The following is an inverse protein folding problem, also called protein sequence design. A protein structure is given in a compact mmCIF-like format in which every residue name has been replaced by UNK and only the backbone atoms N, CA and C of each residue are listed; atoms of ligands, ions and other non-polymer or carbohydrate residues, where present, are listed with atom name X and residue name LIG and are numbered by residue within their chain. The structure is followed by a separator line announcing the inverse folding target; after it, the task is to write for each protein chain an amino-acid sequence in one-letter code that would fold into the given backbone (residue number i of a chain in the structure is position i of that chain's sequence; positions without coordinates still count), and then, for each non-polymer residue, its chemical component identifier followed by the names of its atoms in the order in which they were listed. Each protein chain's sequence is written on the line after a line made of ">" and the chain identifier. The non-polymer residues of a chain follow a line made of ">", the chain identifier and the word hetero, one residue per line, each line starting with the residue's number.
data_IF_082856638803
#
_entry.id   IF_082856638803
#
_cell.length_a   1.000
_cell.length_b   1.000
_cell.length_c   1.000
_cell.angle_alpha   90.00
_cell.angle_beta   90.00
_cell.angle_gamma   90.00
#
_symmetry.space_group_name_H-M   'P 1'
#
loop_
_entity.id
_entity.type
_entity.pdbx_description
1 polymer ?
#
# COMPACT_ATOMS: atom_id res chain seq x y z
N UNK A 1 54.84 -15.60 -41.40
CA UNK A 1 55.77 -16.28 -40.65
C UNK A 1 55.90 -17.28 -39.51
N UNK A 2 54.12 -18.39 -39.17
CA UNK A 2 54.99 -19.41 -39.39
C UNK A 2 55.42 -19.78 -38.38
N UNK A 3 55.53 -20.96 -37.12
CA UNK A 3 54.57 -21.57 -37.25
C UNK A 3 54.80 -22.63 -36.47
N UNK A 4 53.62 -23.42 -35.18
CA UNK A 4 53.65 -24.48 -34.49
C UNK A 4 54.25 -25.04 -33.69
N UNK A 5 53.96 -24.90 -32.39
CA UNK A 5 53.83 -26.26 -31.52
C UNK A 5 54.58 -27.73 -31.02
N UNK A 6 54.11 -28.21 -30.06
CA UNK A 6 55.07 -28.43 -28.26
C UNK A 6 55.21 -29.97 -28.51
N UNK A 7 56.26 -30.43 -27.52
CA UNK A 7 56.01 -31.87 -26.91
C UNK A 7 56.56 -32.39 -25.82
N UNK A 8 56.60 -32.77 -24.74
CA UNK A 8 55.74 -34.33 -25.16
C UNK A 8 55.03 -35.47 -23.83
N UNK A 9 54.36 -36.28 -23.33
CA UNK A 9 53.86 -36.80 -22.45
C UNK A 9 54.83 -37.47 -20.82
N UNK A 10 53.91 -38.18 -20.24
CA UNK A 10 54.36 -38.89 -19.46
C UNK A 10 54.32 -38.99 -17.80
N UNK A 11 53.78 -39.68 -16.81
CA UNK A 11 53.80 -40.89 -16.57
C UNK A 11 52.81 -40.68 -15.57
N UNK A 12 51.37 -41.77 -14.91
CA UNK A 12 50.38 -42.39 -14.32
C UNK A 12 51.10 -42.74 -13.28
N UNK A 13 51.12 -42.94 -11.95
CA UNK A 13 50.79 -44.77 -11.41
C UNK A 13 49.88 -44.89 -10.68
N UNK A 14 49.49 -46.14 -10.63
CA UNK A 14 48.13 -46.42 -10.20
C UNK A 14 47.91 -46.42 -9.06
N UNK A 15 46.38 -46.63 -8.52
CA UNK A 15 46.30 -47.04 -7.23
C UNK A 15 46.72 -48.04 -6.10
N UNK A 16 46.70 -47.51 -5.24
CA UNK A 16 46.93 -48.86 -3.94
C UNK A 16 45.60 -48.01 -2.92
N UNK A 17 44.56 -48.38 -2.82
CA UNK A 17 43.89 -48.97 -1.17
C UNK A 17 43.63 -47.93 -0.14
N UNK A 18 42.75 -47.10 0.07
CA UNK A 18 42.23 -46.37 1.75
C UNK A 18 41.00 -47.12 1.75
N UNK A 19 40.72 -46.96 2.97
CA UNK A 19 39.33 -48.02 3.10
C UNK A 19 38.09 -47.24 3.43
N UNK A 20 36.98 -47.40 2.68
CA UNK A 20 35.68 -47.62 2.53
C UNK A 20 35.31 -46.84 4.30
N UNK A 21 34.44 -45.58 4.17
CA UNK A 21 33.50 -45.11 4.93
C UNK A 21 32.36 -45.62 5.42
N UNK A 22 31.91 -46.33 6.50
CA UNK A 22 31.18 -46.24 7.22
C UNK A 22 29.81 -45.26 7.18
N UNK A 23 28.61 -45.47 7.05
CA UNK A 23 27.56 -44.32 7.03
C UNK A 23 27.11 -43.68 8.32
N UNK A 24 27.67 -42.74 9.02
CA UNK A 24 27.04 -41.60 10.11
C UNK A 24 26.15 -41.36 9.76
N UNK A 25 24.94 -41.31 10.04
CA UNK A 25 23.75 -40.61 10.97
C UNK A 25 23.73 -38.98 10.59
N UNK A 26 22.38 -38.44 9.97
CA UNK A 26 21.60 -37.58 9.32
C UNK A 26 21.83 -36.92 10.81
N UNK A 27 22.26 -35.44 11.30
CA UNK A 27 21.73 -34.81 12.30
C UNK A 27 21.18 -33.93 11.76
N UNK A 28 19.91 -33.16 11.67
CA UNK A 28 19.21 -32.11 12.16
C UNK A 28 19.17 -30.91 12.14
N UNK A 29 18.70 -30.00 11.87
CA UNK A 29 19.14 -28.13 11.86
C UNK A 29 18.95 -28.16 13.41
N UNK A 30 20.14 -28.14 14.39
CA UNK A 30 19.58 -27.82 15.68
C UNK A 30 18.47 -25.78 15.77
N UNK A 31 17.84 -25.55 16.50
CA UNK A 31 17.50 -24.49 16.58
C UNK A 31 18.02 -23.72 17.49
N UNK A 32 17.81 -22.25 16.69
CA UNK A 32 18.49 -20.98 17.58
C UNK A 32 17.69 -20.56 18.23
N UNK A 33 18.34 -19.20 19.60
CA UNK A 33 17.19 -18.79 20.51
C UNK A 33 16.62 -17.61 20.03
N UNK A 34 15.34 -17.41 19.70
CA UNK A 34 14.50 -16.17 19.68
C UNK A 34 13.80 -15.77 18.72
N UNK A 35 13.48 -17.10 18.35
CA UNK A 35 11.93 -16.78 17.16
C UNK A 35 10.67 -16.94 18.06
N UNK A 36 10.34 -15.47 18.16
CA UNK A 36 9.11 -14.79 18.81
C UNK A 36 7.99 -15.38 17.80
N UNK A 37 7.09 -15.57 18.12
CA UNK A 37 6.15 -16.32 17.38
C UNK A 37 5.52 -14.87 16.24
N UNK A 38 5.77 -15.21 15.20
CA UNK A 38 4.95 -14.08 14.17
C UNK A 38 3.74 -13.95 14.27
N UNK A 39 3.53 -12.58 14.72
CA UNK A 39 1.85 -12.64 15.47
C UNK A 39 0.61 -12.88 13.99
N UNK A 40 -0.25 -14.19 14.34
CA UNK A 40 -0.77 -14.82 13.25
C UNK A 40 -2.20 -13.78 13.51
N UNK A 41 -2.32 -13.23 11.63
CA UNK A 41 -3.55 -12.26 11.34
C UNK A 41 -5.04 -12.40 12.32
N UNK A 42 -4.62 -11.52 13.22
CA UNK A 42 -5.72 -11.46 13.95
C UNK A 42 -6.86 -10.58 13.18
N UNK A 43 -8.10 -11.25 12.37
CA UNK A 43 -9.49 -10.66 11.26
C UNK A 43 -10.22 -9.72 12.38
N UNK A 44 -10.71 -8.68 12.26
CA UNK A 44 -11.17 -8.16 13.30
C UNK A 44 -12.40 -8.42 12.75
N UNK A 45 -13.69 -8.80 13.39
CA UNK A 45 -14.88 -8.75 12.82
C UNK A 45 -15.35 -8.05 12.21
N UNK A 46 -15.76 -8.26 10.68
CA UNK A 46 -16.29 -7.45 9.62
C UNK A 46 -17.67 -6.54 10.16
N UNK A 47 -17.63 -5.02 10.22
CA UNK A 47 -18.74 -4.37 10.80
C UNK A 47 -19.92 -4.73 9.71
N UNK A 48 -20.66 -4.90 10.76
CA UNK A 48 -22.33 -5.55 10.09
C UNK A 48 -22.58 -4.93 8.82
N UNK A 49 -22.65 -5.67 7.58
CA UNK A 49 -22.67 -5.17 6.47
C UNK A 49 -24.43 -4.58 6.48
N UNK A 50 -24.65 -3.92 5.29
CA UNK A 50 -26.27 -3.24 4.95
C UNK A 50 -26.69 -4.59 4.77
N UNK A 51 -27.43 -5.80 5.77
CA UNK A 51 -27.78 -6.92 5.13
C UNK A 51 -28.37 -6.80 3.53
N UNK A 52 -29.09 -7.87 3.60
CA UNK A 52 -29.93 -8.62 2.22
C UNK A 52 -30.24 -7.37 1.44
N UNK A 53 -31.13 -6.32 2.51
CA UNK A 53 -31.87 -5.09 1.80
C UNK A 53 -30.86 -4.44 0.53
N UNK A 54 -29.99 -4.36 0.50
CA UNK A 54 -29.35 -3.80 -0.24
C UNK A 54 -29.42 -4.53 -1.79
N UNK A 55 -29.94 -6.12 -1.54
CA UNK A 55 -29.52 -6.57 -2.93
C UNK A 55 -31.05 -6.42 -3.53
N UNK A 56 -31.91 -6.37 -2.26
CA UNK A 56 -32.88 -5.89 -3.08
C UNK A 56 -34.13 -4.66 -3.14
N UNK A 57 -33.04 -4.28 -3.20
CA UNK A 57 -33.76 -2.61 -2.95
C UNK A 57 -33.79 -2.02 -4.33
N UNK A 58 -35.42 -1.58 -4.52
CA UNK A 58 -36.03 -1.04 -5.79
C UNK A 58 -34.44 -0.26 -6.38
N UNK A 59 -34.44 -0.47 -7.84
CA UNK A 59 -34.01 0.94 -8.76
C UNK A 59 -33.97 2.06 -8.18
N UNK A 60 -35.07 2.78 -8.15
CA UNK A 60 -34.83 4.17 -7.65
C UNK A 60 -34.63 4.21 -5.98
N UNK A 61 -34.42 3.44 -5.40
CA UNK A 61 -33.56 3.68 -4.25
C UNK A 61 -32.29 3.30 -4.17
N UNK A 62 -31.63 2.87 -5.12
CA UNK A 62 -29.94 2.64 -5.50
C UNK A 62 -29.82 3.97 -5.76
N UNK A 63 -30.32 4.07 -6.71
CA UNK A 63 -30.61 5.87 -7.44
C UNK A 63 -30.17 6.83 -6.30
N UNK A 64 -31.18 7.11 -5.35
CA UNK A 64 -30.82 7.99 -4.11
C UNK A 64 -29.75 7.64 -2.72
N UNK A 65 -29.57 6.64 -3.47
CA UNK A 65 -28.49 6.04 -2.23
C UNK A 65 -26.93 6.38 -2.74
N UNK A 66 -26.90 6.65 -3.86
CA UNK A 66 -25.75 6.72 -4.83
C UNK A 66 -25.92 8.51 -4.89
N UNK A 67 -26.57 9.00 -5.36
CA UNK A 67 -26.85 10.42 -5.00
C UNK A 67 -26.24 10.84 -3.75
N UNK A 68 -26.75 10.81 -2.35
CA UNK A 68 -26.48 10.81 -1.29
C UNK A 68 -25.06 10.87 -1.28
N UNK A 69 -24.93 9.30 -0.83
CA UNK A 69 -23.06 9.27 -1.07
C UNK A 69 -22.17 10.05 -2.52
N UNK A 70 -22.57 10.68 -3.45
CA UNK A 70 -21.37 11.46 -4.52
C UNK A 70 -22.03 12.80 -3.83
N UNK A 71 -22.47 13.33 -3.18
CA UNK A 71 -23.04 14.94 -3.09
C UNK A 71 -22.75 15.27 -1.58
N UNK A 72 -22.51 14.36 -0.68
CA UNK A 72 -22.16 14.66 0.75
C UNK A 72 -20.57 13.83 1.44
N UNK A 73 -19.26 13.84 0.04
CA UNK A 73 -18.52 13.40 0.79
C UNK A 73 -17.69 14.02 1.93
N UNK A 74 -16.90 13.64 2.79
CA UNK A 74 -16.00 14.01 3.72
C UNK A 74 -14.60 13.27 3.47
N UNK A 75 -13.71 14.12 3.50
CA UNK A 75 -12.32 14.19 2.90
C UNK A 75 -11.57 14.02 4.26
N UNK A 76 -10.79 13.06 4.27
CA UNK A 76 -9.47 13.33 5.22
C UNK A 76 -8.39 12.85 3.98
N UNK A 77 -7.84 14.35 4.12
CA UNK A 77 -6.64 14.51 3.54
C UNK A 77 -5.36 14.22 4.46
N UNK A 78 -4.38 13.67 3.79
CA UNK A 78 -3.54 12.81 4.14
C UNK A 78 -2.38 13.50 3.42
N UNK A 79 -1.69 15.03 4.03
CA UNK A 79 -1.16 15.73 3.37
C UNK A 79 0.38 15.22 3.79
N UNK A 80 0.84 14.70 2.92
CA UNK A 80 2.24 14.46 2.86
C UNK A 80 3.24 15.17 2.27
N UNK A 81 3.06 15.82 1.64
CA UNK A 81 4.36 16.78 1.00
C UNK A 81 3.24 17.92 -0.26
N UNK A 82 4.02 18.51 -0.80
CA UNK A 82 3.76 19.17 -1.74
C UNK A 82 2.54 19.31 -2.47
N UNK A 83 2.31 18.17 -2.56
CA UNK A 83 0.37 18.08 -2.90
C UNK A 83 -0.77 18.32 -1.93
N UNK A 84 -0.03 18.53 -0.61
CA UNK A 84 -1.37 18.66 0.57
C UNK A 84 -1.45 20.53 0.44
N UNK A 85 -0.19 21.43 0.20
CA UNK A 85 -0.40 22.33 -0.33
C UNK A 85 -1.69 22.58 -1.54
N UNK A 86 -1.12 21.73 -2.61
CA UNK A 86 -2.21 21.85 -3.51
C UNK A 86 -3.61 21.41 -3.01
N UNK A 87 -3.69 20.14 -2.21
CA UNK A 87 -5.19 19.95 -1.79
C UNK A 87 -5.95 21.36 -1.29
N UNK A 88 -5.09 21.88 0.09
CA UNK A 88 -5.34 23.39 0.38
C UNK A 88 -5.85 24.26 -0.46
N UNK A 89 -5.01 24.67 -1.66
CA UNK A 89 -5.44 25.48 -2.42
C UNK A 89 -6.53 25.27 -3.11
N UNK A 90 -7.02 23.85 -3.40
CA UNK A 90 -8.35 23.32 -3.89
C UNK A 90 -9.38 23.76 -3.22
N UNK A 91 -9.39 23.87 -1.78
CA UNK A 91 -10.25 24.01 -0.87
C UNK A 91 -10.68 25.37 -0.48
N UNK A 92 -9.74 26.17 -0.66
CA UNK A 92 -9.70 27.38 -0.61
C UNK A 92 -10.95 28.17 -2.07
N UNK A 93 -11.43 29.68 -1.67
CA UNK A 93 -12.33 30.34 -2.42
C UNK A 93 -12.02 30.03 -3.90
N UNK A 94 -10.95 30.28 -4.40
CA UNK A 94 -10.70 30.31 -5.76
C UNK A 94 -11.27 28.80 -6.91
N UNK A 95 -11.15 27.34 -5.82
CA UNK A 95 -11.47 26.66 -6.70
C UNK A 95 -12.86 25.85 -5.65
N UNK A 96 -12.64 26.06 -4.54
CA UNK A 96 -14.01 25.72 -4.00
C UNK A 96 -14.51 24.44 -4.51
N UNK A 97 -14.05 22.95 -3.80
CA UNK A 97 -14.13 21.70 -3.89
C UNK A 97 -15.72 21.88 -2.73
N UNK A 98 -16.15 22.29 -2.11
CA UNK A 98 -17.00 22.62 -1.13
C UNK A 98 -18.40 22.66 -1.72
N UNK A 99 -18.33 23.45 -3.31
CA UNK A 99 -19.56 23.49 -4.10
C UNK A 99 -19.86 22.14 -5.05
N UNK A 100 -19.28 21.00 -5.22
CA UNK A 100 -19.43 20.16 -5.47
C UNK A 100 -20.16 18.96 -4.39
N UNK A 101 -20.07 19.52 -3.05
CA UNK A 101 -20.60 18.85 -1.83
C UNK A 101 -19.06 18.00 -1.13
N UNK A 102 -18.23 18.26 -1.15
CA UNK A 102 -17.14 17.96 -0.98
C UNK A 102 -16.48 18.14 0.43
N UNK A 103 -16.62 17.85 1.52
CA UNK A 103 -16.55 19.03 2.94
C UNK A 103 -14.58 18.50 2.97
N UNK A 104 -13.81 19.65 2.93
CA UNK A 104 -12.13 19.38 2.94
C UNK A 104 -11.54 18.53 4.24
N UNK A 105 -12.25 18.84 5.43
CA UNK A 105 -11.73 18.35 6.23
C UNK A 105 -12.51 17.98 7.22
N UNK A 106 -12.58 16.51 7.33
CA UNK A 106 -13.06 15.64 8.72
C UNK A 106 -12.42 15.69 9.89
N UNK A 107 -12.94 15.74 10.79
CA UNK A 107 -12.53 15.70 12.26
C UNK A 107 -11.34 14.45 12.21
N UNK A 108 -12.12 13.76 11.64
CA UNK A 108 -11.19 12.40 11.54
C UNK A 108 -11.07 11.74 10.33
N UNK A 109 -10.27 10.28 10.46
CA UNK A 109 -10.41 9.15 9.48
C UNK A 109 -11.65 8.35 9.71
N UNK A 110 -12.12 8.01 10.93
CA UNK A 110 -13.58 7.61 11.64
C UNK A 110 -14.80 8.23 11.26
N UNK A 111 -14.69 9.59 10.63
CA UNK A 111 -15.98 10.14 9.91
C UNK A 111 -16.06 10.50 8.45
N UNK A 112 -14.80 10.06 8.25
CA UNK A 112 -13.93 10.20 6.86
C UNK A 112 -14.84 8.91 5.86
N UNK A 113 -15.25 9.46 4.58
CA UNK A 113 -15.42 8.16 2.87
C UNK A 113 -14.66 8.42 2.41
N UNK A 114 -13.75 9.61 2.19
CA UNK A 114 -12.77 9.65 0.99
C UNK A 114 -11.40 10.46 1.61
N UNK A 115 -10.47 9.28 1.20
CA UNK A 115 -9.15 9.61 1.76
C UNK A 115 -8.97 10.01 0.21
N UNK A 116 -7.54 11.12 0.82
CA UNK A 116 -6.88 11.69 -0.62
C UNK A 116 -5.90 11.78 0.08
N UNK A 117 -4.78 10.45 -0.55
CA UNK A 117 -3.34 10.44 -0.43
C UNK A 117 -2.19 12.03 -0.87
N UNK A 118 -2.37 12.62 -0.71
CA UNK A 118 -1.39 13.92 -0.88
C UNK A 118 -0.04 14.14 -0.83
N UNK A 119 1.06 13.55 -2.00
CA UNK A 119 1.88 13.35 -1.80
C UNK A 119 3.16 12.43 -1.75
N UNK A 120 4.30 12.13 -1.03
CA UNK A 120 5.31 11.16 -1.31
C UNK A 120 4.94 10.39 0.19
N UNK A 121 4.63 9.20 -0.47
CA UNK A 121 4.55 7.60 0.76
C UNK A 121 5.86 7.30 1.21
N UNK A 122 6.45 7.59 2.18
CA UNK A 122 7.51 6.89 2.60
C UNK A 122 7.28 5.71 3.40
N UNK A 123 8.28 4.43 3.27
CA UNK A 123 8.17 3.23 3.65
C UNK A 123 8.30 3.42 5.12
N UNK A 124 8.48 4.20 5.83
CA UNK A 124 8.06 4.59 7.42
C UNK A 124 6.70 4.65 7.32
N UNK A 125 5.99 5.86 6.63
CA UNK A 125 4.42 6.51 6.51
C UNK A 125 4.20 4.96 6.43
N UNK A 126 4.16 4.12 5.60
CA UNK A 126 3.14 3.32 4.93
C UNK A 126 2.18 2.34 5.63
N UNK A 127 2.78 1.99 7.13
CA UNK A 127 1.85 1.44 7.96
C UNK A 127 1.01 2.31 8.45
N UNK A 128 0.97 3.74 8.51
CA UNK A 128 0.38 4.64 9.94
C UNK A 128 -0.88 4.78 7.70
N UNK A 129 -0.41 4.91 6.61
CA UNK A 129 -1.47 5.08 5.84
C UNK A 129 -2.36 3.86 6.31
N UNK A 130 -1.80 2.97 6.01
CA UNK A 130 -2.81 1.42 5.87
C UNK A 130 -3.54 1.60 7.39
N UNK A 131 -3.21 1.89 8.60
CA UNK A 131 -3.81 2.03 9.92
C UNK A 131 -4.97 3.10 9.53
N UNK A 132 -4.99 4.09 9.23
CA UNK A 132 -5.77 4.91 9.05
C UNK A 132 -6.94 4.63 7.98
N UNK A 133 -6.93 4.25 6.90
CA UNK A 133 -7.23 3.66 5.87
C UNK A 133 -8.35 2.37 6.52
N UNK A 134 -7.43 1.56 7.35
CA UNK A 134 -8.82 0.51 8.20
C UNK A 134 -9.56 0.97 8.97
N UNK A 135 -9.19 2.33 9.66
CA UNK A 135 -10.33 2.71 10.69
C UNK A 135 -11.61 3.98 9.67
N UNK A 136 -11.57 3.70 8.53
CA UNK A 136 -12.77 4.27 8.09
C UNK A 136 -13.90 3.61 7.54
N UNK A 137 -15.33 3.82 8.23
CA UNK A 137 -16.35 3.31 7.67
C UNK A 137 -16.48 2.86 6.68
N UNK A 138 -17.31 1.72 6.11
CA UNK A 138 -17.52 1.54 4.83
C UNK A 138 -18.93 2.36 4.53
N UNK A 139 -19.26 2.96 3.13
CA UNK A 139 -18.17 2.65 2.09
C UNK A 139 -17.51 4.26 1.48
N UNK A 140 -16.33 3.73 1.71
CA UNK A 140 -14.45 4.63 1.65
C UNK A 140 -14.37 4.24 0.35
N UNK A 141 -13.41 5.34 -0.16
CA UNK A 141 -12.83 5.85 -1.44
C UNK A 141 -11.44 6.45 -1.17
N UNK A 142 -10.15 6.14 -2.20
CA UNK A 142 -9.27 6.65 -2.22
C UNK A 142 -8.48 7.28 -3.38
N UNK A 143 -8.18 8.33 -3.92
CA UNK A 143 -7.77 9.41 -4.53
C UNK A 143 -6.26 9.19 -4.28
N UNK A 144 -5.69 8.82 -5.34
CA UNK A 144 -4.17 8.79 -5.49
C UNK A 144 -3.43 10.50 -6.17
N UNK A 145 -3.43 11.38 -5.12
CA UNK A 145 -2.99 12.82 -5.59
C UNK A 145 -1.58 13.01 -5.86
N UNK A 146 -1.14 12.97 -7.11
CA UNK A 146 0.05 13.39 -7.87
C UNK A 146 0.97 12.58 -7.99
N UNK A 147 2.24 12.62 -8.64
CA UNK A 147 3.16 11.79 -9.25
C UNK A 147 3.95 10.95 -8.50
N UNK A 148 4.34 11.14 -7.35
CA UNK A 148 4.89 10.32 -6.11
C UNK A 148 3.63 9.53 -5.10
N UNK A 149 2.30 9.56 -5.10
CA UNK A 149 1.61 8.73 -4.83
C UNK A 149 1.30 8.00 -5.62
N UNK A 150 1.22 8.19 -7.11
CA UNK A 150 1.04 6.91 -8.03
C UNK A 150 2.07 6.22 -8.28
N UNK A 151 3.49 6.60 -8.18
CA UNK A 151 4.54 5.77 -8.50
C UNK A 151 5.75 5.87 -8.32
N UNK A 152 5.50 6.81 -7.10
CA UNK A 152 7.01 7.37 -6.43
C UNK A 152 7.38 8.93 -7.33
N UNK A 153 6.94 8.99 -8.29
CA UNK A 153 7.48 9.99 -8.83
C UNK A 153 9.12 10.35 -9.10
N UNK A 154 9.17 11.34 -8.87
CA UNK A 154 10.38 11.95 -8.77
C UNK A 154 11.54 11.07 -8.17
N UNK A 155 11.03 10.38 -7.03
CA UNK A 155 11.69 9.59 -6.11
C UNK A 155 11.33 7.98 -6.19
N UNK A 156 11.14 7.96 -7.68
CA UNK A 156 11.23 6.50 -7.83
C UNK A 156 12.16 5.25 -7.13
N UNK A 157 13.67 6.03 -7.30
CA UNK A 157 14.47 5.26 -6.64
C UNK A 157 15.27 5.62 -6.11
N UNK A 158 14.36 6.24 -5.36
CA UNK A 158 14.89 6.41 -3.63
C UNK A 158 14.65 5.44 -2.74
N UNK A 159 15.24 4.84 -1.73
CA UNK A 159 15.47 3.89 -1.01
C UNK A 159 14.33 3.66 0.32
N UNK A 160 13.90 4.56 0.23
CA UNK A 160 12.85 5.62 1.37
C UNK A 160 11.54 5.76 0.91
N UNK A 161 11.51 5.72 -0.36
CA UNK A 161 9.85 5.78 -0.64
C UNK A 161 8.83 4.93 -1.30
N UNK A 162 8.05 4.19 -1.22
CA UNK A 162 7.25 3.32 -1.75
C UNK A 162 7.04 3.87 -3.42
N UNK A 163 6.92 3.21 -4.01
CA UNK A 163 6.55 3.56 -5.66
C UNK A 163 5.27 3.31 -6.09
N UNK A 164 4.43 3.71 -5.07
CA UNK A 164 3.16 3.93 -5.44
C UNK A 164 2.39 3.46 -4.13
N UNK A 165 1.11 4.25 -3.66
CA UNK A 165 0.40 3.90 -2.92
C UNK A 165 -0.83 2.45 -2.69
N UNK A 166 -1.04 2.33 -3.94
CA UNK A 166 -1.63 0.90 -4.66
C UNK A 166 -1.29 -0.62 -4.14
N UNK A 167 0.58 -0.50 -3.17
CA UNK A 167 0.71 -1.41 -3.13
C UNK A 167 0.42 -1.46 -1.54
N UNK A 168 -0.17 -0.70 -1.00
CA UNK A 168 -0.57 -0.54 0.58
C UNK A 168 -2.54 -0.45 0.63
N UNK A 169 -2.63 0.60 -0.22
CA UNK A 169 -4.83 0.49 -0.36
C UNK A 169 -4.94 1.12 -1.67
N UNK A 170 -5.88 0.26 -1.97
CA UNK A 170 -6.35 0.10 -3.51
C UNK A 170 -6.45 1.66 -3.47
N UNK A 171 -6.24 1.98 -4.58
CA UNK A 171 -7.12 3.22 -5.29
C UNK A 171 -8.05 3.06 -6.06
N UNK A 172 -8.84 3.94 -6.01
CA UNK A 172 -9.80 4.08 -6.74
C UNK A 172 -9.70 5.75 -8.35
N UNK A 173 -9.17 6.64 -7.92
CA UNK A 173 -8.99 7.38 -9.11
C UNK A 173 -7.74 8.19 -8.73
N UNK A 174 -6.64 8.27 -9.70
CA UNK A 174 -5.28 8.62 -9.91
C UNK A 174 -5.91 10.40 -10.62
N UNK A 175 -4.82 11.01 -9.96
CA UNK A 175 -4.64 12.01 -10.41
C UNK A 175 -3.31 12.79 -10.69
N UNK A 176 -2.89 12.73 -12.17
CA UNK A 176 -1.47 13.06 -12.38
C UNK A 176 -1.35 14.45 -12.13
N UNK A 177 0.00 14.78 -12.39
CA UNK A 177 0.45 15.71 -11.84
C UNK A 177 1.45 15.72 -10.64
N UNK A 178 2.52 17.44 -10.47
CA UNK A 178 3.63 17.03 -9.84
C UNK A 178 4.13 18.58 -9.62
N UNK A 179 3.32 19.53 -8.20
CA UNK A 179 2.22 18.97 -7.62
C UNK A 179 1.36 19.22 -9.23
N UNK A 180 -0.18 18.42 -9.16
CA UNK A 180 -1.06 18.69 -9.88
C UNK A 180 -1.88 19.78 -10.14
N UNK A 181 -2.11 20.59 -10.88
CA UNK A 181 -2.78 21.97 -10.35
C UNK A 181 -4.27 21.55 -9.58
N UNK A 182 -4.84 22.71 -8.95
CA UNK A 182 -6.01 22.30 -8.40
C UNK A 182 -7.59 21.66 -9.23
N UNK A 183 -7.26 22.49 -10.45
CA UNK A 183 -8.61 22.11 -11.16
C UNK A 183 -8.29 20.60 -11.18
N UNK A 184 -7.38 19.94 -11.68
CA UNK A 184 -6.99 18.89 -12.00
C UNK A 184 -7.43 17.71 -10.63
N UNK A 185 -7.43 18.06 -9.63
CA UNK A 185 -8.32 17.36 -8.73
C UNK A 185 -9.55 17.15 -8.62
N UNK A 186 -10.05 18.86 -8.77
CA UNK A 186 -11.68 18.60 -8.89
C UNK A 186 -12.53 17.98 -10.33
N UNK A 187 -11.11 17.71 -10.99
CA UNK A 187 -11.80 17.02 -12.26
C UNK A 187 -11.36 15.17 -11.80
N UNK A 188 -10.36 14.75 -10.88
CA UNK A 188 -10.36 13.84 -10.37
C UNK A 188 -11.85 13.22 -9.28
N UNK A 189 -12.11 14.27 -8.75
CA UNK A 189 -12.83 14.16 -7.56
C UNK A 189 -14.65 14.16 -8.15
N UNK A 190 -14.60 14.76 -9.27
CA UNK A 190 -15.97 14.55 -10.44
C UNK A 190 -16.00 13.00 -10.99
N UNK A 191 -15.07 12.37 -11.54
CA UNK A 191 -14.43 10.95 -11.97
C UNK A 191 -14.73 9.83 -10.82
N UNK A 192 -14.44 10.26 -9.57
CA UNK A 192 -15.04 9.58 -8.84
C UNK A 192 -16.58 9.84 -8.41
N UNK A 193 -17.23 10.56 -8.41
CA UNK A 193 -18.53 11.27 -8.64
C UNK A 193 -19.49 9.96 -9.10
N UNK A 194 -18.90 10.04 -10.60
CA UNK A 194 -19.38 9.77 -11.59
C UNK A 194 -19.80 8.20 -11.23
N UNK A 195 -18.00 7.45 -10.74
CA UNK A 195 -17.54 5.86 -10.34
C UNK A 195 -18.36 5.72 -9.37
N UNK A 196 -19.06 6.24 -8.31
CA UNK A 196 -20.04 6.28 -7.34
C UNK A 196 -21.58 6.21 -7.79
N UNK A 197 -21.57 6.96 -8.29
CA UNK A 197 -22.67 6.88 -9.30
C UNK A 197 -23.30 5.55 -10.24
N UNK A 198 -21.94 5.03 -10.68
CA UNK A 198 -22.36 3.75 -11.33
C UNK A 198 -22.43 2.18 -10.78
N UNK A 199 -22.07 2.74 -9.20
CA UNK A 199 -21.66 1.38 -8.36
C UNK A 199 -23.20 0.82 -8.15
N UNK A 200 -22.87 -0.56 -8.20
CA UNK A 200 -24.17 -1.37 -7.67
C UNK A 200 -24.07 -1.85 -6.40
N UNK A 201 -24.95 -1.58 -5.40
CA UNK A 201 -24.71 -1.85 -3.96
C UNK A 201 -24.54 -3.55 -3.72
N UNK A 202 -25.17 -4.11 -4.42
CA UNK A 202 -25.53 -5.60 -4.41
C UNK A 202 -23.59 -6.07 -4.74
N UNK A 203 -23.14 -5.63 -5.70
CA UNK A 203 -21.40 -6.01 -6.26
C UNK A 203 -20.21 -5.78 -4.91
N UNK A 204 -20.78 -4.61 -4.33
CA UNK A 204 -19.55 -4.19 -3.92
C UNK A 204 -19.61 -4.49 -1.98
N UNK A 205 -21.22 -4.82 -1.93
CA UNK A 205 -21.68 -6.02 -0.29
C UNK A 205 -21.09 -7.44 -0.84
N UNK A 206 -21.24 -7.62 -2.24
CA UNK A 206 -20.91 -8.89 -2.20
C UNK A 206 -19.22 -9.37 -2.43
N UNK A 207 -18.36 -8.81 -2.78
CA UNK A 207 -16.96 -8.89 -3.23
C UNK A 207 -16.12 -8.38 -1.87
N UNK A 208 -16.24 -8.01 -0.73
CA UNK A 208 -15.81 -7.66 0.73
C UNK A 208 -14.58 -8.89 1.05
N UNK A 209 -15.69 -10.00 0.41
CA UNK A 209 -14.96 -10.99 0.91
C UNK A 209 -13.30 -11.76 0.98
N UNK A 210 -12.76 -10.60 0.60
CA UNK A 210 -11.20 -9.80 0.30
C UNK A 210 -10.76 -10.59 1.63
N UNK A 211 -9.91 -10.74 2.01
CA UNK A 211 -8.89 -11.22 3.18
C UNK A 211 -8.31 -10.13 3.38
N UNK A 212 -8.03 -8.51 3.93
CA UNK A 212 -7.09 -7.81 3.93
C UNK A 212 -5.99 -8.47 5.21
N UNK A 213 -4.77 -8.15 4.28
CA UNK A 213 -3.38 -8.05 5.00
C UNK A 213 -3.15 -7.68 6.50
N UNK A 214 -3.03 -8.00 7.53
CA UNK A 214 -2.97 -7.82 8.55
C UNK A 214 -2.31 -6.08 9.04
N UNK A 215 -2.60 -5.42 9.72
CA UNK A 215 -1.57 -4.44 9.77
C UNK A 215 0.03 -4.86 10.56
N UNK A 216 -0.27 -5.66 11.03
CA UNK A 216 1.32 -6.53 11.61
C UNK A 216 2.16 -7.30 10.59
N UNK A 217 1.38 -7.37 9.27
CA UNK A 217 2.00 -7.35 7.79
C UNK A 217 2.67 -6.12 7.19
N UNK A 218 2.84 -5.60 7.35
CA UNK A 218 3.63 -3.86 7.43
C UNK A 218 4.48 -3.53 8.36
N UNK A 219 4.30 -3.97 9.27
CA UNK A 219 5.86 -4.06 10.27
C UNK A 219 6.50 -4.10 9.99
N UNK A 220 7.36 -3.30 9.48
CA UNK A 220 9.05 -3.46 9.23
C UNK A 220 9.34 -3.46 10.83
N UNK A 221 10.58 -4.29 11.03
CA UNK A 221 11.37 -4.21 11.99
C UNK A 221 11.98 -3.33 12.31
N UNK A 222 12.29 -2.92 13.98
CA UNK A 222 12.61 -2.12 14.45
C UNK A 222 14.32 -1.75 13.83
N UNK A 223 14.89 -0.57 12.44
CA UNK A 223 16.08 -0.95 12.42
C UNK A 223 17.43 -0.88 13.64
N UNK A 224 17.81 -2.33 13.64
CA UNK A 224 18.80 -2.19 14.68
C UNK A 224 19.76 -0.85 14.77
N UNK A 225 20.11 -0.35 16.38
CA UNK A 225 20.88 0.20 16.55
C UNK A 225 22.34 -0.04 16.04
N UNK A 226 22.89 1.15 15.00
CA UNK A 226 24.37 1.37 14.53
C UNK A 226 24.95 0.22 15.61
N UNK A 227 26.21 -0.78 15.60
CA UNK A 227 26.90 -1.14 16.38
C UNK A 227 27.71 0.48 16.67
N UNK A 228 28.13 0.35 18.23
CA UNK A 228 28.91 1.14 18.76
C UNK A 228 30.42 0.82 18.32
N UNK A 229 31.14 1.86 17.47
CA UNK A 229 32.41 1.96 17.11
C UNK A 229 33.15 1.69 18.77
N UNK A 230 33.92 0.40 18.82
CA UNK A 230 34.53 0.28 19.86
C UNK A 230 34.86 -1.05 20.95
N UNK A 231 34.21 -2.15 21.03
CA UNK A 231 34.56 -3.06 21.90
C UNK A 231 34.84 -4.48 21.44
N UNK A 232 36.30 -4.56 21.03
CA UNK A 232 36.79 -6.12 20.82
C UNK A 232 38.15 -5.76 19.74
N UNK A 233 38.86 -5.96 20.51
CA UNK A 233 39.79 -6.34 20.05
C UNK A 233 41.19 -6.10 21.25
N UNK A 234 40.89 -7.23 21.82
CA UNK A 234 42.47 -7.32 22.86
C UNK A 234 42.43 -8.77 22.91
#
# INVERSE_FOLDING_TARGET
>A
MDVTSPPPPEHRPAAQSGPEPTPGAESGPQPGPGSEPQPVPTFLPEPKRLGVLSRLAPEPMKVILNWGRRYSLWVFNFGLACCAIEFIAASMARHDFIRLGVIPFAPGPRQADLMIVSGTVTDKMAPAVKRLYEQMPEPKYVISFGACSNCGGPYWDSYSVTKGVDQIIPVDVYVPGCPPRPEALLQGILKLQEKIARESLGERYATGGGSRPSTAALRSGLVAAPPTPGEGQK
#
